data_IF_323280934436
#
_entry.id   IF_323280934436
#
_cell.length_a   1.000
_cell.length_b   1.000
_cell.length_c   1.000
_cell.angle_alpha   90.00
_cell.angle_beta   90.00
_cell.angle_gamma   90.00
#
_symmetry.space_group_name_H-M   'P 1'
#
loop_
_entity.id
_entity.type
_entity.pdbx_description
1 polymer ?
#
# COMPACT_ATOMS: atom_id res chain seq x y z
N UNK A 1 -17.40 13.96 1.49
CA UNK A 1 -17.04 14.26 3.04
C UNK A 1 -15.56 14.35 3.40
N UNK A 2 -15.60 15.18 4.48
CA UNK A 2 -14.05 15.37 4.78
C UNK A 2 -13.65 14.63 6.08
N UNK A 3 -12.27 14.00 6.35
CA UNK A 3 -12.12 13.23 7.63
C UNK A 3 -10.74 13.57 8.32
N UNK A 4 -10.53 14.21 9.13
CA UNK A 4 -9.48 14.46 9.42
C UNK A 4 -8.71 14.05 10.17
N UNK A 5 -7.44 14.03 10.18
CA UNK A 5 -5.99 13.30 10.82
C UNK A 5 -6.03 14.59 11.65
N UNK A 6 -5.79 14.39 13.16
CA UNK A 6 -5.42 15.35 13.88
C UNK A 6 -3.85 15.27 14.06
N UNK A 7 -3.25 14.32 13.63
CA UNK A 7 -1.51 14.25 13.90
C UNK A 7 -1.44 13.45 12.56
N UNK A 8 -0.15 13.75 11.91
CA UNK A 8 0.36 12.59 10.95
C UNK A 8 0.77 11.59 11.69
N UNK A 9 0.19 10.52 11.68
CA UNK A 9 0.55 9.55 13.11
C UNK A 9 0.54 8.41 12.14
N UNK A 10 1.22 8.68 10.62
CA UNK A 10 1.67 7.68 9.74
C UNK A 10 0.04 7.26 8.45
N UNK A 11 0.23 6.74 7.47
CA UNK A 11 -0.77 5.99 6.48
C UNK A 11 -1.56 5.42 6.76
N UNK A 12 -1.19 4.29 8.11
CA UNK A 12 -2.28 3.35 8.04
C UNK A 12 -2.89 4.06 9.07
N UNK A 13 -2.70 4.97 9.59
CA UNK A 13 -3.50 5.68 10.56
C UNK A 13 -4.85 6.93 10.04
N UNK A 14 -4.56 7.01 8.46
CA UNK A 14 -5.47 7.60 7.46
C UNK A 14 -6.35 6.54 7.05
N UNK A 15 -5.72 5.46 6.63
CA UNK A 15 -6.84 4.16 7.01
C UNK A 15 -7.84 3.83 7.97
N UNK A 16 -7.22 3.64 8.97
CA UNK A 16 -7.76 3.63 10.56
C UNK A 16 -9.27 4.40 10.94
N UNK A 17 -8.80 5.96 10.76
CA UNK A 17 -9.71 6.92 10.85
C UNK A 17 -11.04 6.89 9.67
N UNK A 18 -10.87 6.47 8.52
CA UNK A 18 -11.85 6.68 7.53
C UNK A 18 -12.70 5.11 7.55
N UNK A 19 -12.68 4.42 8.67
CA UNK A 19 -13.45 3.00 8.69
C UNK A 19 -14.71 3.19 8.74
N UNK A 20 -15.32 4.21 9.29
CA UNK A 20 -16.68 4.23 9.71
C UNK A 20 -17.52 5.12 8.31
N UNK A 21 -16.57 6.15 7.21
CA UNK A 21 -17.02 6.39 6.02
C UNK A 21 -16.91 5.30 5.04
N UNK A 22 -15.86 4.33 5.59
CA UNK A 22 -15.58 3.31 3.93
C UNK A 22 -16.61 2.27 4.36
N UNK A 23 -16.79 1.44 5.73
CA UNK A 23 -17.58 0.50 5.89
C UNK A 23 -16.83 -0.47 5.20
N UNK A 24 -17.90 -1.41 4.89
CA UNK A 24 -17.27 -2.78 4.28
C UNK A 24 -16.79 -2.77 2.70
N UNK A 25 -16.99 -1.64 1.99
CA UNK A 25 -17.14 -1.38 0.22
C UNK A 25 -15.34 -1.48 0.32
N UNK A 26 -15.03 -1.74 -1.08
CA UNK A 26 -13.59 -1.97 -1.81
C UNK A 26 -13.40 -0.37 -2.20
N UNK A 27 -11.86 0.11 -1.40
CA UNK A 27 -11.71 1.66 -2.07
C UNK A 27 -10.29 1.49 -2.49
N UNK A 28 -9.56 2.86 -3.19
CA UNK A 28 -8.76 3.13 -3.37
C UNK A 28 -8.18 4.17 -2.50
N UNK A 29 -6.63 4.40 -2.00
CA UNK A 29 -6.16 5.13 -1.05
C UNK A 29 -5.02 5.32 -1.70
N UNK A 30 -4.96 7.30 -2.36
CA UNK A 30 -4.15 7.88 -3.61
C UNK A 30 -3.72 8.50 -2.78
N UNK A 31 -2.31 8.79 -2.25
CA UNK A 31 -1.68 10.05 -1.89
C UNK A 31 -1.59 11.04 -2.67
N UNK A 32 -1.82 12.66 -1.88
CA UNK A 32 -2.66 13.64 -2.70
C UNK A 32 -1.07 14.42 -3.63
N UNK A 33 0.10 13.67 -3.58
CA UNK A 33 1.61 14.05 -3.84
C UNK A 33 1.80 13.28 -4.97
N UNK A 34 0.86 11.99 -5.40
CA UNK A 34 1.24 11.14 -6.40
C UNK A 34 0.79 11.38 -7.77
N UNK A 35 1.79 11.31 -8.49
CA UNK A 35 1.01 11.34 -10.04
C UNK A 35 1.52 10.53 -11.18
N UNK A 36 0.58 9.44 -11.76
CA UNK A 36 1.15 8.34 -12.29
C UNK A 36 0.76 8.36 -13.70
N UNK A 37 1.80 7.78 -14.96
CA UNK A 37 1.26 7.95 -16.44
C UNK A 37 0.14 7.29 -15.91
N UNK A 38 -1.28 7.25 -17.60
CA UNK A 38 -2.12 6.50 -17.82
C UNK A 38 -2.98 6.60 -17.06
N UNK A 39 -2.86 6.34 -15.49
CA UNK A 39 -3.87 6.73 -14.89
C UNK A 39 -4.10 5.52 -13.90
N UNK A 40 -4.96 4.95 -13.31
CA UNK A 40 -5.24 4.05 -12.45
C UNK A 40 -6.84 3.50 -12.50
N UNK A 41 -7.67 3.55 -13.82
CA UNK A 41 -9.27 3.11 -14.03
C UNK A 41 -8.87 1.53 -14.62
N UNK A 42 -7.80 1.03 -14.86
CA UNK A 42 -7.98 -0.49 -15.32
C UNK A 42 -7.35 -0.86 -14.14
N UNK A 43 -7.08 -0.47 -13.06
CA UNK A 43 -6.27 -1.19 -11.29
C UNK A 43 -7.53 -1.34 -10.98
N UNK A 44 -8.52 -0.23 -11.19
CA UNK A 44 -9.88 -0.71 -10.41
C UNK A 44 -10.57 -1.18 -10.47
N UNK A 45 -10.85 -1.21 -12.01
CA UNK A 45 -11.65 -2.63 -12.99
C UNK A 45 -11.08 -3.96 -12.40
N UNK A 46 -10.03 -3.72 -12.73
CA UNK A 46 -9.45 -5.45 -12.28
C UNK A 46 -9.54 -6.18 -10.59
N UNK A 47 -9.04 -4.91 -10.21
CA UNK A 47 -9.95 -4.93 -8.30
C UNK A 47 -10.98 -5.39 -7.83
N UNK A 48 -11.84 -4.68 -8.59
CA UNK A 48 -13.11 -5.05 -8.17
C UNK A 48 -13.84 -5.97 -9.21
N UNK A 49 -12.83 -6.56 -9.95
CA UNK A 49 -13.17 -8.09 -10.68
C UNK A 49 -13.24 -9.22 -10.10
N UNK A 50 -11.51 -9.25 -9.16
CA UNK A 50 -10.81 -9.88 -8.71
C UNK A 50 -11.19 -10.33 -7.26
N UNK A 51 -10.52 -11.93 -6.76
CA UNK A 51 -10.93 -11.84 -5.16
C UNK A 51 -9.89 -11.72 -4.44
N UNK A 52 -9.17 -10.78 -4.66
CA UNK A 52 -7.69 -10.09 -4.06
C UNK A 52 -7.98 -9.23 -2.43
N UNK A 53 -7.27 -9.27 -1.52
CA UNK A 53 -8.11 -8.26 -0.37
C UNK A 53 -7.33 -7.19 -0.76
N UNK A 54 -5.97 -6.77 -1.71
CA UNK A 54 -5.55 -5.55 -1.59
C UNK A 54 -4.98 -5.87 -3.23
N UNK A 55 -4.68 -4.53 -3.64
CA UNK A 55 -3.94 -4.90 -5.37
C UNK A 55 -2.97 -3.24 -4.72
N UNK A 56 -1.50 -3.64 -4.68
CA UNK A 56 -0.92 -2.89 -4.85
C UNK A 56 0.02 -2.19 -5.94
N UNK A 57 0.35 -1.15 -6.42
CA UNK A 57 1.73 -0.79 -7.57
C UNK A 57 2.80 -0.61 -7.26
N UNK A 58 3.53 -1.53 -7.76
CA UNK A 58 5.08 -0.68 -7.62
C UNK A 58 5.55 -0.85 -8.90
N UNK A 59 6.80 0.13 -8.64
CA UNK A 59 7.79 0.69 -9.80
C UNK A 59 8.98 0.31 -9.57
N UNK A 60 10.17 0.49 -10.29
CA UNK A 60 11.28 0.70 -10.17
C UNK A 60 11.97 1.77 -9.50
N UNK A 61 12.87 1.95 -8.79
CA UNK A 61 13.48 3.10 -8.58
C UNK A 61 15.01 3.07 -8.49
N UNK A 62 15.53 3.79 -8.36
CA UNK A 62 17.12 4.20 -7.86
C UNK A 62 17.53 4.01 -6.90
N UNK A 63 16.57 4.42 -5.70
CA UNK A 63 16.75 4.48 -4.25
C UNK A 63 15.76 3.96 -3.70
N UNK A 64 15.72 3.00 -3.52
CA UNK A 64 14.94 2.21 -2.80
C UNK A 64 14.26 2.26 -0.95
N UNK A 65 15.75 2.74 -0.55
CA UNK A 65 15.61 2.93 0.91
C UNK A 65 15.00 3.93 1.55
N UNK A 66 14.31 4.89 0.83
CA UNK A 66 13.16 5.91 0.69
C UNK A 66 11.82 6.02 0.86
N UNK A 67 11.55 4.17 0.00
CA UNK A 67 10.02 3.98 0.36
C UNK A 67 10.11 2.49 1.08
N UNK A 68 9.06 2.08 1.06
CA UNK A 68 8.32 0.89 1.58
C UNK A 68 8.57 0.35 0.23
N UNK A 69 9.73 -0.78 0.19
CA UNK A 69 10.19 -2.06 -0.52
C UNK A 69 9.60 -3.42 -0.94
N UNK A 70 9.38 -3.79 -2.19
CA UNK A 70 8.27 -5.24 -1.83
C UNK A 70 9.55 -6.24 -2.57
N UNK A 71 9.63 -7.50 -2.03
CA UNK A 71 10.80 -8.75 -2.34
C UNK A 71 9.20 -9.38 -3.13
N UNK A 72 9.61 -10.17 -4.71
CA UNK A 72 8.81 -11.08 -5.35
C UNK A 72 9.05 -11.91 -5.21
N UNK A 73 8.82 -13.29 -5.12
CA UNK A 73 9.24 -14.78 -5.67
C UNK A 73 9.38 -14.58 -7.28
N UNK A 74 9.99 -15.92 -8.11
CA UNK A 74 10.68 -16.42 -8.81
C UNK A 74 8.43 -16.54 -9.92
N UNK A 75 7.40 -16.38 -9.26
CA UNK A 75 6.12 -16.37 -9.81
C UNK A 75 5.82 -15.21 -9.91
N UNK A 76 6.65 -13.89 -9.48
CA UNK A 76 5.91 -12.20 -9.20
C UNK A 76 4.99 -12.14 -7.93
N UNK A 77 5.47 -13.42 -6.80
CA UNK A 77 3.90 -13.26 -5.74
C UNK A 77 4.66 -12.48 -4.82
N UNK A 78 4.25 -11.34 -3.88
CA UNK A 78 4.53 -10.57 -2.85
C UNK A 78 5.09 -11.48 -1.83
N UNK A 79 6.40 -11.69 -1.49
CA UNK A 79 7.00 -12.47 -0.25
C UNK A 79 6.87 -11.60 0.78
N UNK A 80 7.41 -10.62 1.03
CA UNK A 80 7.76 -9.58 1.77
C UNK A 80 7.69 -7.94 1.61
N UNK A 81 7.41 -7.12 2.04
CA UNK A 81 7.25 -6.10 2.25
C UNK A 81 7.61 -4.96 3.73
N UNK A 82 8.87 -4.02 3.26
CA UNK A 82 9.67 -3.06 4.20
C UNK A 82 9.50 -2.17 4.03
N UNK A 83 9.19 -0.97 5.12
CA UNK A 83 9.48 0.01 5.20
C UNK A 83 10.72 0.97 5.57
N UNK A 84 11.23 1.52 4.47
CA UNK A 84 12.70 2.06 4.32
C UNK A 84 13.65 1.52 4.71
N UNK A 85 13.96 0.11 4.15
CA UNK A 85 15.12 -0.85 4.23
C UNK A 85 16.56 -0.39 4.41
N UNK A 86 17.21 -0.31 5.33
CA UNK A 86 18.62 -0.20 4.68
C UNK A 86 19.42 -0.52 3.71
N UNK A 87 19.18 -2.04 4.13
CA UNK A 87 19.51 -2.98 2.62
C UNK A 87 18.42 -3.47 2.11
N UNK A 88 17.72 -2.87 1.39
CA UNK A 88 16.53 -3.20 0.04
C UNK A 88 16.37 -4.69 -0.51
N UNK A 89 16.08 -5.34 -0.45
CA UNK A 89 15.64 -6.67 -1.20
C UNK A 89 15.88 -6.67 -2.44
N UNK A 90 15.03 -5.93 -2.68
CA UNK A 90 14.61 -4.77 -4.43
C UNK A 90 14.91 -3.70 -4.97
N UNK A 91 14.59 -3.36 -5.94
CA UNK A 91 14.76 -1.93 -6.64
C UNK A 91 13.26 -1.45 -6.51
N UNK A 92 12.33 -2.51 -6.33
CA UNK A 92 10.33 -1.74 -6.57
C UNK A 92 10.02 -1.60 -5.14
N UNK A 93 9.96 -0.19 -5.14
CA UNK A 93 8.99 0.62 -4.35
C UNK A 93 7.65 0.76 -4.43
N UNK A 94 7.28 0.64 -3.46
CA UNK A 94 5.25 0.93 -3.10
C UNK A 94 5.06 2.63 -3.65
N UNK A 95 4.22 2.41 -4.39
CA UNK A 95 3.48 3.45 -5.40
C UNK A 95 2.57 4.25 -4.56
N UNK A 96 2.62 5.74 -4.04
CA UNK A 96 1.64 5.82 -3.15
C UNK A 96 0.25 5.51 -3.55
N UNK A 97 -0.32 4.70 -4.43
CA UNK A 97 -1.39 4.07 -4.78
C UNK A 97 -1.81 2.66 -4.28
N UNK A 98 -2.91 2.47 -3.50
CA UNK A 98 -3.28 0.94 -2.68
C UNK A 98 -4.65 0.74 -3.03
N UNK A 99 -5.38 -0.29 -3.45
CA UNK A 99 -6.69 -0.60 -3.41
C UNK A 99 -6.66 -1.85 -2.09
N UNK A 100 -7.65 -1.64 -1.32
CA UNK A 100 -8.28 -2.52 -0.37
C UNK A 100 -9.28 -2.78 -0.26
N UNK A 101 -9.92 -4.00 0.36
CA UNK A 101 -11.21 -4.18 0.95
C UNK A 101 -11.18 -4.27 2.20
N UNK A 102 -11.87 -4.64 3.12
CA UNK A 102 -12.27 -3.88 4.71
C UNK A 102 -11.13 -4.67 5.40
N UNK A 103 -10.39 -5.81 4.94
CA UNK A 103 -9.36 -6.99 5.77
C UNK A 103 -8.28 -6.05 6.02
N UNK A 104 -7.95 -4.73 5.39
CA UNK A 104 -7.17 -3.80 5.89
C UNK A 104 -7.13 -3.31 7.11
N UNK A 105 -8.67 -3.01 7.33
CA UNK A 105 -8.81 -2.63 8.63
C UNK A 105 -8.52 -3.24 10.21
N UNK A 106 -8.49 -4.87 9.82
CA UNK A 106 -8.04 -5.90 10.48
C UNK A 106 -6.60 -5.35 10.64
N UNK A 107 -5.85 -5.43 9.52
CA UNK A 107 -4.47 -5.40 9.81
C UNK A 107 -3.89 -4.39 10.49
N UNK A 108 -4.18 -2.97 10.14
CA UNK A 108 -3.97 -1.30 10.66
C UNK A 108 -4.30 -1.47 12.34
N UNK A 109 -4.94 -2.53 12.91
CA UNK A 109 -5.44 -2.64 13.96
C UNK A 109 -4.37 -3.33 14.62
N UNK A 110 -3.81 -4.25 14.36
CA UNK A 110 -2.96 -5.26 14.68
C UNK A 110 -1.26 -4.79 14.36
N UNK A 111 -0.82 -3.86 13.77
CA UNK A 111 0.52 -3.24 13.72
C UNK A 111 0.97 -2.00 15.32
N UNK A 112 1.64 -2.02 15.03
CA UNK A 112 2.02 -1.10 15.92
C UNK A 112 2.92 0.33 15.30
N UNK A 113 3.09 1.44 16.39
CA UNK A 113 3.52 2.76 15.70
C UNK A 113 5.69 2.25 15.34
N UNK A 114 6.04 2.59 14.49
CA UNK A 114 7.15 2.45 13.67
C UNK A 114 7.90 3.30 15.02
N UNK A 115 9.76 3.20 14.65
CA UNK A 115 10.66 3.81 15.51
C UNK A 115 10.14 5.15 14.91
N UNK A 116 9.59 5.59 14.44
CA UNK A 116 9.04 7.34 13.80
C UNK A 116 7.99 7.74 15.00
N UNK A 117 6.85 6.74 15.11
CA UNK A 117 5.82 6.93 15.99
C UNK A 117 4.95 6.74 14.80
N UNK A 118 4.64 6.35 13.39
CA UNK A 118 4.27 6.11 12.57
C UNK A 118 3.26 5.08 12.73
N UNK A 119 2.14 4.57 11.94
CA UNK A 119 1.30 3.55 11.63
C UNK A 119 1.70 3.47 10.20
N UNK A 120 2.94 2.60 9.82
CA UNK A 120 3.12 2.34 8.16
C UNK A 120 1.49 1.41 7.72
N UNK A 121 1.76 1.69 6.25
CA UNK A 121 1.00 1.23 5.52
C UNK A 121 1.54 -0.32 4.84
N UNK A 122 3.07 -0.33 4.95
CA UNK A 122 3.88 -1.11 4.26
C UNK A 122 3.81 -2.10 5.40
N UNK A 123 3.64 -1.74 7.18
CA UNK A 123 3.33 -2.50 8.06
C UNK A 123 1.91 -3.43 7.94
N UNK A 124 0.75 -2.73 7.47
CA UNK A 124 -0.30 -3.04 7.28
C UNK A 124 -0.75 -4.14 6.04
N UNK A 125 0.39 -3.94 5.19
CA UNK A 125 0.33 -4.67 3.57
C UNK A 125 0.97 -6.14 4.38
N UNK A 126 2.35 -5.89 4.82
CA UNK A 126 2.72 -7.03 5.35
C UNK A 126 1.82 -7.97 6.06
N UNK A 127 1.38 -7.15 7.13
CA UNK A 127 0.52 -8.13 8.14
C UNK A 127 -0.54 -9.28 7.25
N UNK A 128 -1.02 -8.27 6.06
CA UNK A 128 -2.24 -9.06 5.12
C UNK A 128 -1.66 -10.06 4.64
N UNK A 129 0.02 -10.55 4.25
CA UNK A 129 0.72 -11.39 3.44
C UNK A 129 0.83 -12.30 4.38
N UNK A 130 1.69 -12.13 5.92
CA UNK A 130 1.56 -12.76 6.81
C UNK A 130 0.80 -14.16 7.45
N UNK A 131 -0.88 -13.28 6.98
CA UNK A 131 -2.01 -13.71 7.49
C UNK A 131 -2.51 -14.62 6.25
N UNK A 132 -2.07 -14.51 5.65
CA UNK A 132 -2.51 -15.63 3.88
C UNK A 132 -3.50 -15.03 3.35
N UNK A 133 -3.91 -13.55 3.66
CA UNK A 133 -4.62 -12.19 2.73
C UNK A 133 -4.14 -12.34 1.54
N UNK A 134 -4.92 -12.49 0.01
CA UNK A 134 -4.25 -12.33 -0.88
C UNK A 134 -3.85 -10.58 -1.81
N UNK A 135 -2.91 -10.61 -1.42
CA UNK A 135 -2.35 -8.85 -1.88
C UNK A 135 -1.57 -9.12 -3.54
N UNK A 136 -2.14 -9.02 -4.34
CA UNK A 136 -1.56 -8.30 -5.75
C UNK A 136 -0.94 -7.66 -5.75
N UNK A 137 0.48 -7.98 -6.95
CA UNK A 137 1.27 -6.79 -7.64
C UNK A 137 1.44 -6.13 -8.57
N UNK A 138 0.91 -4.98 -9.17
CA UNK A 138 1.09 -4.50 -10.53
C UNK A 138 2.01 -3.36 -10.00
N UNK A 139 3.41 -3.75 -11.28
CA UNK A 139 4.54 -3.41 -11.74
C UNK A 139 4.15 -2.24 -12.94
N UNK A 140 4.11 -0.79 -12.54
CA UNK A 140 4.32 0.27 -13.26
C UNK A 140 5.19 0.14 -14.04
N UNK A 141 4.69 0.53 -15.58
CA UNK A 141 6.16 0.39 -16.12
C UNK A 141 6.45 2.41 -17.04
N UNK A 142 5.48 2.88 -16.88
CA UNK A 142 5.42 4.60 -16.94
C UNK A 142 6.14 5.21 -16.10
N UNK A 143 6.11 6.51 -16.39
CA UNK A 143 6.71 7.44 -15.36
C UNK A 143 5.75 7.51 -13.55
N UNK A 144 6.33 7.72 -12.56
CA UNK A 144 5.86 7.97 -11.58
C UNK A 144 6.14 9.35 -10.70
N UNK A 145 5.81 10.69 -10.38
CA UNK A 145 6.16 11.37 -9.61
C UNK A 145 5.87 11.51 -8.36
N UNK A 146 6.93 11.48 -7.34
CA UNK A 146 6.21 11.49 -5.68
C UNK A 146 7.27 13.28 -5.39
N UNK A 147 5.90 14.26 -4.97
CA UNK A 147 6.10 15.86 -5.05
C UNK A 147 6.25 16.04 -3.83
#
# INVERSE_FOLDING_TARGET
TYIQQEAPLGLAHAVKISRDFLGDERFVMFLGDNVIQGGISGLIREFASSDWNSQIVLTEVDQPQHYGVAELDERGAIVRLIEKPRNPPSNLALVGIYMFDHNIFTAVNNIKPSWRGELEITDAIQWLIEHGFSVHPYIHRGWWIDT
#
